data_IF_326573957529
#
_entry.id   IF_326573957529
#
_cell.length_a   1.000
_cell.length_b   1.000
_cell.length_c   1.000
_cell.angle_alpha   90.00
_cell.angle_beta   90.00
_cell.angle_gamma   90.00
#
_symmetry.space_group_name_H-M   'P 1'
#
loop_
_entity.id
_entity.type
_entity.pdbx_description
1 polymer ?
#
# COMPACT_ATOMS: atom_id res chain seq x y z
N UNK A 1 32.33 -77.13 9.50
CA UNK A 1 31.36 -76.51 10.67
C UNK A 1 32.21 -75.82 10.87
N UNK A 2 31.63 -73.96 11.50
CA UNK A 2 32.19 -73.35 11.68
C UNK A 2 32.63 -71.78 11.06
N UNK A 3 32.11 -70.80 10.40
CA UNK A 3 30.78 -70.12 11.02
C UNK A 3 31.00 -68.77 10.45
N UNK A 4 29.37 -68.33 10.19
CA UNK A 4 29.31 -66.67 8.95
C UNK A 4 29.81 -65.82 10.03
N UNK A 5 30.14 -64.63 10.06
CA UNK A 5 30.31 -63.53 10.44
C UNK A 5 29.11 -62.79 9.66
N UNK A 6 28.25 -62.19 11.10
CA UNK A 6 27.30 -62.03 11.46
C UNK A 6 27.22 -60.46 10.52
N UNK A 7 26.18 -60.10 10.03
CA UNK A 7 25.73 -58.10 10.07
C UNK A 7 26.40 -57.02 10.88
N UNK A 8 26.01 -55.95 9.58
CA UNK A 8 26.64 -54.97 10.39
C UNK A 8 25.86 -54.15 9.54
N UNK A 9 24.58 -53.48 9.90
CA UNK A 9 23.83 -52.43 10.19
C UNK A 9 24.28 -50.81 8.78
N UNK A 10 22.86 -50.71 8.26
CA UNK A 10 22.90 -49.72 7.42
C UNK A 10 23.14 -48.47 8.41
N UNK A 11 23.42 -46.89 8.15
CA UNK A 11 23.65 -46.37 8.60
C UNK A 11 22.16 -45.41 8.38
N UNK A 12 21.61 -45.35 9.28
CA UNK A 12 20.41 -44.01 9.47
C UNK A 12 20.22 -43.42 8.31
N UNK A 13 19.15 -43.09 7.61
CA UNK A 13 19.26 -42.08 6.93
C UNK A 13 18.78 -40.54 7.25
N UNK A 14 19.46 -39.93 7.47
CA UNK A 14 18.99 -38.40 8.35
C UNK A 14 17.89 -38.16 8.13
N UNK A 15 16.73 -38.39 8.31
CA UNK A 15 15.26 -37.34 8.06
C UNK A 15 15.65 -36.52 8.03
N UNK A 16 15.65 -35.68 6.43
CA UNK A 16 15.33 -34.42 6.06
C UNK A 16 13.94 -33.45 7.05
N UNK A 17 14.53 -32.30 7.05
CA UNK A 17 13.48 -31.51 8.37
C UNK A 17 12.31 -31.83 7.18
N UNK A 18 11.17 -31.85 8.01
CA UNK A 18 9.76 -31.88 7.73
C UNK A 18 9.59 -30.88 7.34
N UNK A 19 8.87 -30.21 6.03
CA UNK A 19 8.70 -28.73 6.05
C UNK A 19 8.00 -28.56 6.99
N UNK A 20 8.06 -27.22 7.66
CA UNK A 20 7.19 -26.52 8.50
C UNK A 20 5.76 -26.77 7.81
N UNK A 21 4.82 -26.98 8.42
CA UNK A 21 3.53 -26.80 7.74
C UNK A 21 3.37 -25.81 7.47
N UNK A 22 2.91 -25.36 5.82
CA UNK A 22 2.43 -24.17 5.16
C UNK A 22 1.02 -23.17 5.43
N UNK A 23 0.87 -22.71 6.75
CA UNK A 23 0.18 -21.70 7.54
C UNK A 23 -1.07 -21.54 6.25
N UNK A 24 -1.97 -22.10 6.29
CA UNK A 24 -3.54 -21.95 5.16
C UNK A 24 -3.49 -20.37 5.04
N UNK A 25 -3.39 -20.29 4.06
CA UNK A 25 -3.56 -18.60 3.78
C UNK A 25 -5.03 -18.22 4.21
N UNK A 26 -5.90 -19.26 3.67
CA UNK A 26 -7.58 -18.66 4.06
C UNK A 26 -7.30 -17.92 5.53
N UNK A 27 -7.19 -18.73 6.22
CA UNK A 27 -7.66 -18.44 7.87
C UNK A 27 -7.64 -16.89 8.16
N UNK A 28 -6.27 -16.64 7.65
CA UNK A 28 -5.75 -15.06 7.77
C UNK A 28 -6.41 -13.64 7.22
N UNK A 29 -6.30 -14.78 5.60
CA UNK A 29 -7.29 -13.70 4.64
C UNK A 29 -8.37 -13.58 4.68
N UNK A 30 -9.07 -14.53 5.40
CA UNK A 30 -11.10 -14.16 5.67
C UNK A 30 -11.00 -13.28 6.74
N UNK A 31 -10.36 -13.04 7.69
CA UNK A 31 -10.33 -12.23 8.62
C UNK A 31 -10.01 -10.84 8.24
N UNK A 32 -9.20 -10.75 7.27
CA UNK A 32 -8.47 -9.64 7.00
C UNK A 32 -9.16 -9.12 5.34
N UNK A 33 -10.00 -9.73 5.22
CA UNK A 33 -11.00 -9.54 3.97
C UNK A 33 -11.52 -8.43 3.73
N UNK A 34 -12.62 -8.15 4.90
CA UNK A 34 -13.92 -7.10 5.12
C UNK A 34 -13.26 -5.87 5.39
N UNK A 35 -11.60 -6.02 6.09
CA UNK A 35 -11.10 -4.54 6.41
C UNK A 35 -10.77 -3.96 5.32
N UNK A 36 -9.97 -4.90 4.70
CA UNK A 36 -9.31 -4.56 2.96
C UNK A 36 -9.89 -3.92 2.33
N UNK A 37 -11.52 -4.46 2.36
CA UNK A 37 -12.55 -4.21 1.42
C UNK A 37 -12.98 -2.84 1.68
N UNK A 38 -13.61 -2.93 3.06
CA UNK A 38 -13.80 -1.40 3.31
C UNK A 38 -12.45 -0.41 3.41
N UNK A 39 -11.62 -0.52 3.79
CA UNK A 39 -10.47 0.68 4.09
C UNK A 39 -10.21 0.62 1.93
N UNK A 40 -10.01 -0.23 1.46
CA UNK A 40 -9.58 0.11 -0.15
C UNK A 40 -11.08 0.77 -1.14
N UNK A 41 -12.14 0.14 -0.42
CA UNK A 41 -13.65 0.93 -0.64
C UNK A 41 -13.50 2.50 -0.45
N UNK A 42 -13.08 3.04 0.52
CA UNK A 42 -13.17 4.19 1.13
C UNK A 42 -11.56 4.90 0.57
N UNK A 43 -10.60 4.13 0.20
CA UNK A 43 -9.19 4.97 -0.06
C UNK A 43 -9.56 5.84 -0.74
N UNK A 44 -10.34 5.77 -2.23
CA UNK A 44 -9.97 7.38 -2.74
C UNK A 44 -10.57 8.46 -2.07
N UNK A 45 -12.00 8.32 -1.06
CA UNK A 45 -12.46 9.01 -0.37
C UNK A 45 -11.72 9.84 0.51
N UNK A 46 -10.73 9.10 1.45
CA UNK A 46 -9.47 9.60 2.18
C UNK A 46 -8.12 9.99 1.59
N UNK A 47 -7.54 9.87 0.45
CA UNK A 47 -7.04 10.41 -0.23
C UNK A 47 -7.45 12.00 -0.94
N UNK A 48 -9.34 12.06 -1.56
CA UNK A 48 -9.72 13.04 -1.73
C UNK A 48 -9.98 13.95 -0.82
N UNK A 49 -10.20 13.70 0.60
CA UNK A 49 -10.07 14.40 1.74
C UNK A 49 -8.75 15.25 2.13
N UNK A 50 -8.11 14.27 2.25
CA UNK A 50 -6.61 14.89 2.36
C UNK A 50 -6.60 15.96 1.51
N UNK A 51 -6.49 15.65 0.04
CA UNK A 51 -6.17 17.12 -1.04
C UNK A 51 -7.15 18.43 -0.19
N UNK A 52 -8.86 17.88 0.00
CA UNK A 52 -9.41 18.86 0.73
C UNK A 52 -8.81 19.69 1.65
N UNK A 53 -8.69 18.84 3.10
CA UNK A 53 -7.57 19.14 4.14
C UNK A 53 -6.58 20.15 3.88
N UNK A 54 -5.51 19.90 2.81
CA UNK A 54 -4.30 20.75 2.14
C UNK A 54 -4.61 22.11 1.43
N UNK A 55 -5.77 22.05 0.85
CA UNK A 55 -6.27 23.59 0.68
C UNK A 55 -7.00 24.34 1.86
N UNK A 56 -7.71 23.81 2.62
CA UNK A 56 -7.74 24.63 4.09
C UNK A 56 -6.68 24.71 4.98
N UNK A 57 -5.55 24.09 4.89
CA UNK A 57 -4.50 24.34 5.85
C UNK A 57 -3.64 25.23 5.37
N UNK A 58 -3.54 25.76 3.93
CA UNK A 58 -3.26 26.58 3.07
C UNK A 58 -3.63 27.82 3.26
N UNK A 59 -4.71 28.37 3.00
CA UNK A 59 -5.74 28.89 3.81
C UNK A 59 -5.22 29.73 5.33
N UNK A 60 -5.41 28.26 6.38
CA UNK A 60 -4.47 28.61 7.41
C UNK A 60 -3.17 29.23 7.59
N UNK A 61 -2.49 28.60 7.14
CA UNK A 61 -1.08 29.22 6.73
C UNK A 61 -1.11 30.61 6.27
N UNK A 62 -1.64 31.24 5.24
CA UNK A 62 -1.83 32.23 4.90
C UNK A 62 -2.63 33.20 5.61
N UNK A 63 -3.38 32.99 6.70
CA UNK A 63 -4.05 33.40 7.57
C UNK A 63 -2.47 34.83 8.63
N UNK A 64 -2.98 36.09 8.23
CA UNK A 64 -1.80 36.90 9.13
C UNK A 64 -2.11 36.47 10.63
N UNK A 65 -2.75 35.93 11.29
CA UNK A 65 -3.15 35.58 12.68
C UNK A 65 -1.98 34.75 13.19
N UNK A 66 -1.91 33.85 11.86
CA UNK A 66 -1.05 32.50 12.61
C UNK A 66 0.66 32.80 13.11
N UNK A 67 1.10 33.53 12.04
CA UNK A 67 2.19 33.89 12.45
C UNK A 67 2.48 34.76 13.50
N UNK A 68 1.53 35.58 14.16
CA UNK A 68 1.21 36.55 14.76
C UNK A 68 1.24 35.67 16.42
N UNK A 69 0.79 34.76 16.28
CA UNK A 69 0.10 33.83 17.17
C UNK A 69 1.56 33.00 17.72
N UNK A 70 2.24 32.18 16.67
CA UNK A 70 3.34 31.22 16.94
C UNK A 70 4.88 31.79 17.25
N UNK A 71 5.10 32.50 16.20
CA UNK A 71 6.43 33.27 16.15
C UNK A 71 6.76 34.30 14.94
N UNK A 72 6.68 35.97 15.49
CA UNK A 72 6.72 36.94 14.43
C UNK A 72 8.04 36.76 13.61
N UNK A 73 8.89 35.47 13.50
CA UNK A 73 10.28 36.06 12.94
C UNK A 73 9.79 34.82 11.75
N UNK A 74 8.63 34.05 11.44
CA UNK A 74 8.34 32.94 10.85
C UNK A 74 7.33 33.57 10.20
N UNK A 75 6.88 34.85 10.63
CA UNK A 75 6.01 35.61 9.68
C UNK A 75 6.10 36.23 7.93
N UNK A 76 7.94 36.31 7.67
CA UNK A 76 8.29 37.21 7.03
C UNK A 76 8.49 36.50 5.77
N UNK A 77 8.64 35.13 5.14
CA UNK A 77 9.12 34.21 4.19
C UNK A 77 8.54 32.90 3.99
N UNK A 78 6.94 33.12 3.49
CA UNK A 78 6.77 31.65 2.78
C UNK A 78 6.20 32.40 1.68
N UNK A 79 7.10 31.88 0.62
CA UNK A 79 7.21 32.16 -0.90
C UNK A 79 6.43 31.99 -1.42
N UNK A 80 6.19 32.67 -2.44
CA UNK A 80 4.38 32.74 -3.40
C UNK A 80 4.32 31.07 -4.08
N UNK A 81 5.66 30.98 -4.37
CA UNK A 81 6.45 30.04 -5.26
C UNK A 81 5.36 28.37 -4.32
N UNK A 82 6.01 28.22 -3.33
CA UNK A 82 5.67 27.52 -2.07
C UNK A 82 3.96 27.09 -2.34
N UNK A 83 3.03 28.21 -2.33
CA UNK A 83 1.70 28.39 -1.99
C UNK A 83 1.15 27.85 -2.62
N UNK A 84 1.65 28.37 -4.56
CA UNK A 84 1.06 28.05 -5.60
C UNK A 84 1.59 26.62 -5.75
N UNK A 85 2.75 26.01 -5.30
CA UNK A 85 2.69 24.11 -5.40
C UNK A 85 2.21 23.63 -4.61
N UNK A 86 1.57 24.14 -3.37
CA UNK A 86 0.68 23.29 -2.84
C UNK A 86 -0.78 23.16 -3.11
N UNK A 87 -1.08 24.24 -3.72
CA UNK A 87 -2.53 24.26 -4.53
C UNK A 87 -2.64 23.48 -5.86
N UNK A 88 -1.24 23.41 -6.67
CA UNK A 88 -1.61 22.84 -7.87
C UNK A 88 -1.00 21.07 -6.69
N UNK A 89 -0.33 20.80 -5.88
CA UNK A 89 -0.18 19.37 -5.45
C UNK A 89 -2.13 18.64 -4.79
N UNK A 90 -2.30 19.62 -3.92
CA UNK A 90 -3.93 19.46 -3.61
C UNK A 90 -4.92 18.83 -4.75
N UNK A 91 -5.16 19.85 -5.53
CA UNK A 91 -5.87 19.37 -7.45
C UNK A 91 -5.15 18.50 -7.82
N UNK A 92 -4.07 17.95 -7.62
CA UNK A 92 -3.73 16.59 -8.31
C UNK A 92 -3.97 15.84 -7.49
N UNK A 93 -3.76 16.23 -6.61
CA UNK A 93 -3.99 14.68 -5.49
C UNK A 93 -5.64 14.46 -5.50
N UNK A 94 -6.39 15.18 -5.42
CA UNK A 94 -8.28 15.05 -5.50
C UNK A 94 -8.21 14.84 -7.17
N UNK A 95 -7.63 15.02 -8.00
CA UNK A 95 -8.21 14.77 -9.97
C UNK A 95 -7.43 13.28 -9.78
N UNK A 96 -6.47 12.93 -8.87
CA UNK A 96 -5.79 11.61 -9.35
C UNK A 96 -6.85 10.34 -8.31
N UNK A 97 -6.93 11.13 -7.04
CA UNK A 97 -8.12 10.58 -6.42
C UNK A 97 -9.43 9.83 -7.04
N UNK A 98 -9.92 10.73 -7.67
CA UNK A 98 -11.06 10.16 -8.22
C UNK A 98 -11.35 9.88 -9.68
N UNK A 99 -9.84 10.17 -10.79
CA UNK A 99 -9.98 9.81 -12.01
C UNK A 99 -9.41 8.44 -11.91
N UNK A 100 -8.46 8.14 -10.88
CA UNK A 100 -7.42 6.80 -11.47
C UNK A 100 -7.94 5.88 -9.62
N UNK A 101 -7.67 6.32 -8.76
CA UNK A 101 -7.86 5.39 -7.32
C UNK A 101 -9.41 5.20 -7.54
N UNK A 102 -10.15 6.00 -7.39
CA UNK A 102 -11.22 5.49 -7.47
C UNK A 102 -12.12 4.34 -8.37
N UNK A 103 -11.76 4.21 -9.80
CA UNK A 103 -12.00 3.07 -10.77
C UNK A 103 -11.45 1.98 -10.86
N UNK A 104 -10.07 2.20 -11.03
CA UNK A 104 -8.90 1.09 -10.96
C UNK A 104 -8.89 0.32 -9.42
N UNK A 105 -8.54 1.11 -8.47
CA UNK A 105 -8.34 0.58 -6.75
C UNK A 105 -9.88 0.35 -6.08
N UNK A 106 -10.41 1.33 -5.64
CA UNK A 106 -11.76 1.36 -4.98
C UNK A 106 -12.61 0.70 -5.06
N UNK A 107 -13.14 0.97 -6.44
CA UNK A 107 -14.19 -0.35 -6.94
C UNK A 107 -13.58 -0.96 -7.22
N UNK A 108 -12.60 -1.41 -7.01
CA UNK A 108 -11.92 -3.11 -7.48
C UNK A 108 -12.34 -3.60 -6.14
N UNK A 109 -11.73 -3.08 -5.11
CA UNK A 109 -12.08 -3.58 -3.43
C UNK A 109 -13.54 -3.78 -3.07
N UNK A 110 -14.53 -2.88 -3.68
CA UNK A 110 -15.62 -3.02 -3.27
C UNK A 110 -16.66 -3.95 -3.78
N UNK A 111 -15.56 -4.58 -5.23
CA UNK A 111 -16.46 -5.64 -5.61
C UNK A 111 -15.25 -6.80 -5.54
N UNK A 112 -14.71 -6.58 -4.72
CA UNK A 112 -13.86 -7.81 -4.25
C UNK A 112 -13.34 -8.67 -5.29
N UNK A 113 -12.82 -8.08 -6.69
CA UNK A 113 -12.02 -7.98 -7.79
C UNK A 113 -10.55 -8.02 -7.91
N UNK A 114 -9.85 -9.55 -6.71
CA UNK A 114 -8.62 -9.42 -6.28
C UNK A 114 -7.79 -9.94 -7.57
N UNK A 115 -8.36 -10.76 -8.20
CA UNK A 115 -7.74 -10.88 -9.49
C UNK A 115 -7.38 -10.13 -10.63
N UNK A 116 -8.37 -8.69 -10.11
CA UNK A 116 -7.56 -7.83 -10.99
C UNK A 116 -6.77 -6.77 -10.46
N UNK A 117 -6.76 -6.88 -9.25
CA UNK A 117 -5.56 -6.11 -8.57
C UNK A 117 -4.29 -7.10 -7.91
N UNK A 118 -4.22 -8.14 -8.20
CA UNK A 118 -2.99 -8.78 -8.28
C UNK A 118 -2.33 -8.78 -9.85
N UNK A 119 -3.20 -8.67 -10.88
CA UNK A 119 -2.69 -8.65 -12.41
C UNK A 119 -2.80 -7.45 -12.75
N UNK A 120 -3.22 -6.36 -12.14
CA UNK A 120 -2.29 -4.96 -12.85
C UNK A 120 -1.87 -4.92 -12.29
N UNK A 121 -0.42 -4.92 -13.10
CA UNK A 121 1.32 -4.96 -12.79
C UNK A 121 1.45 -3.78 -14.04
N UNK A 122 2.52 -3.38 -13.79
CA UNK A 122 3.75 -2.52 -14.11
C UNK A 122 4.77 -3.76 -14.55
N UNK A 123 4.87 -4.30 -15.95
CA UNK A 123 6.02 -5.10 -15.89
C UNK A 123 7.01 -4.37 -16.55
N UNK A 124 8.34 -5.13 -15.99
CA UNK A 124 9.67 -4.18 -16.29
C UNK A 124 10.92 -5.29 -16.78
N UNK A 125 10.61 -5.82 -17.81
CA UNK A 125 11.36 -6.94 -17.87
C UNK A 125 10.54 -8.26 -17.87
N UNK A 126 11.19 -9.16 -17.02
CA UNK A 126 10.61 -10.27 -16.19
C UNK A 126 9.87 -9.64 -15.11
N UNK A 127 10.48 -8.30 -14.57
CA UNK A 127 9.65 -8.26 -12.81
C UNK A 127 8.50 -7.32 -13.09
N UNK A 128 7.31 -8.12 -12.49
CA UNK A 128 6.13 -7.28 -12.44
C UNK A 128 6.04 -6.55 -11.09
N UNK A 129 5.86 -5.54 -11.32
CA UNK A 129 5.22 -4.29 -9.65
C UNK A 129 4.12 -4.16 -9.96
N UNK A 130 3.21 -4.58 -8.54
CA UNK A 130 2.05 -4.03 -8.90
C UNK A 130 1.38 -2.28 -8.84
N UNK A 131 0.66 -1.88 -9.62
CA UNK A 131 0.37 -0.83 -9.63
C UNK A 131 -0.39 -0.03 -8.17
N UNK A 132 -0.98 -0.60 -7.76
CA UNK A 132 -1.77 -0.54 -6.59
C UNK A 132 -0.25 0.64 -5.74
N UNK A 133 0.93 -0.09 -5.59
CA UNK A 133 2.15 0.50 -4.62
C UNK A 133 2.25 1.85 -5.60
N UNK A 134 2.27 1.53 -6.89
CA UNK A 134 2.71 3.33 -7.35
C UNK A 134 1.52 4.08 -7.44
N UNK A 135 0.31 3.82 -7.32
CA UNK A 135 -0.66 4.51 -7.04
C UNK A 135 -0.41 5.22 -5.54
N UNK A 136 -0.30 4.46 -4.61
CA UNK A 136 -0.01 4.28 -3.22
C UNK A 136 1.39 5.32 -3.18
N UNK A 137 2.94 5.24 -3.70
CA UNK A 137 3.51 6.21 -3.57
C UNK A 137 3.72 7.67 -4.20
N UNK A 138 2.17 7.98 -5.34
CA UNK A 138 1.93 8.35 -5.69
C UNK A 138 0.88 9.54 -5.04
N UNK A 139 0.14 8.92 -4.67
CA UNK A 139 -0.61 9.80 -3.04
C UNK A 139 0.45 10.27 -2.11
N UNK A 140 1.38 9.03 -1.37
CA UNK A 140 2.07 9.22 -0.39
C UNK A 140 2.73 10.62 -0.71
N UNK A 141 3.68 11.15 -2.14
CA UNK A 141 4.39 12.18 -2.43
C UNK A 141 3.31 12.99 -2.84
N UNK A 142 2.18 13.47 -3.31
CA UNK A 142 1.54 14.36 -3.84
C UNK A 142 0.49 14.92 -2.04
N UNK A 143 0.60 14.35 -1.01
CA UNK A 143 -0.31 14.14 -0.32
C UNK A 143 0.03 15.49 1.00
N UNK A 144 -0.58 16.50 1.73
CA UNK A 144 -0.25 16.77 3.06
C UNK A 144 0.55 15.67 3.86
N UNK A 145 1.12 16.08 4.65
CA UNK A 145 2.22 15.04 5.54
C UNK A 145 2.90 13.44 5.36
N UNK A 146 2.35 13.53 3.95
CA UNK A 146 2.73 11.96 3.73
C UNK A 146 1.69 10.79 3.66
N UNK A 147 0.53 10.90 4.31
CA UNK A 147 -0.53 10.39 4.41
C UNK A 147 -1.26 10.26 3.39
N UNK A 148 -1.60 10.21 2.08
CA UNK A 148 -2.69 10.25 1.56
C UNK A 148 -2.85 9.17 1.21
N UNK A 149 -1.57 8.28 1.19
CA UNK A 149 -1.50 6.97 0.24
C UNK A 149 -1.89 6.04 1.55
N UNK A 150 -2.13 6.24 2.65
CA UNK A 150 -1.87 5.22 3.72
C UNK A 150 -2.77 4.10 3.89
N UNK A 151 -3.80 4.14 3.41
CA UNK A 151 -4.91 3.36 2.75
C UNK A 151 -4.88 2.65 2.20
N UNK A 152 -4.06 2.72 0.54
CA UNK A 152 -3.91 2.63 -0.42
C UNK A 152 -2.50 1.23 -0.16
N UNK A 153 -1.21 1.36 0.41
CA UNK A 153 -0.24 1.35 1.21
C UNK A 153 -0.35 0.00 1.98
N UNK A 154 -1.91 -0.13 3.06
CA UNK A 154 -2.14 -1.19 3.96
C UNK A 154 -3.27 -1.89 2.86
N UNK A 155 -3.68 -1.96 2.39
CA UNK A 155 -3.87 -3.12 1.21
C UNK A 155 -3.92 -3.36 0.25
N UNK A 156 -2.42 -2.93 -0.33
CA UNK A 156 -1.28 -3.51 -1.10
C UNK A 156 -0.77 -4.32 -0.47
N UNK A 157 0.31 -3.86 0.36
CA UNK A 157 0.88 -4.77 1.10
C UNK A 157 -0.26 -6.15 1.56
N UNK A 158 -1.50 -5.75 2.37
CA UNK A 158 -2.39 -6.82 2.48
C UNK A 158 -2.45 -8.41 1.30
N UNK A 159 -3.03 -7.35 0.43
CA UNK A 159 -3.62 -8.31 -0.77
C UNK A 159 -2.11 -9.05 -1.35
N UNK A 160 -1.22 -8.44 -1.38
CA UNK A 160 0.19 -8.85 -2.08
C UNK A 160 0.55 -10.24 -1.20
N UNK A 161 0.73 -9.88 0.00
CA UNK A 161 1.31 -10.66 1.23
C UNK A 161 0.91 -12.01 1.96
N UNK A 162 -0.85 -11.13 2.07
CA UNK A 162 -1.98 -11.76 2.96
C UNK A 162 -2.55 -12.00 1.71
N UNK A 163 -3.04 -12.03 0.77
CA UNK A 163 -4.23 -12.49 0.37
C UNK A 163 -4.76 -13.41 -0.54
N UNK A 164 -5.90 -13.52 -1.10
CA UNK A 164 -6.21 -14.92 -1.65
C UNK A 164 -5.73 -15.44 -2.32
N UNK A 165 -5.13 -14.91 -2.94
CA UNK A 165 -4.03 -15.98 -4.08
C UNK A 165 -2.85 -15.80 -3.79
N UNK A 166 -1.45 -16.22 -3.70
CA UNK A 166 0.23 -15.75 -4.12
C UNK A 166 0.48 -14.54 -5.14
N UNK A 167 1.12 -14.14 -4.87
CA UNK A 167 1.51 -12.53 -5.75
C UNK A 167 2.21 -13.41 -6.75
N UNK A 168 2.23 -13.03 -8.27
CA UNK A 168 3.55 -13.65 -8.60
C UNK A 168 4.48 -12.25 -9.02
N UNK A 169 5.71 -12.54 -8.49
CA UNK A 169 6.60 -10.96 -8.64
C UNK A 169 7.38 -11.25 -10.16
N UNK A 170 7.06 -12.29 -10.95
CA UNK A 170 7.91 -12.59 -12.31
C UNK A 170 6.73 -13.22 -13.29
N UNK A 171 7.06 -12.91 -14.61
CA UNK A 171 6.43 -13.63 -15.45
C UNK A 171 6.92 -15.13 -15.41
#
# INVERSE_FOLDING_TARGET
>A
MAEEPKENEQPEGTEAPKPAPSKEPSSIWETLEPIVTIAGTWAWVIAALNGLISIIMIFVTLSPWLPLLTNPLYAQFIPWATIVWYIIVAIVEVLFAIAILRPRFSNKCKEQDWDYLLNDVLVLGNFRFPWMFVWAIILTIFSWSYWGGAAVWFCAFVIIFMGPKPYQWTE
#
